data_IF_244875902584
#
_entry.id   IF_244875902584
#
_cell.length_a   1.000
_cell.length_b   1.000
_cell.length_c   1.000
_cell.angle_alpha   90.00
_cell.angle_beta   90.00
_cell.angle_gamma   90.00
#
_symmetry.space_group_name_H-M   'P 1'
#
loop_
_entity.id
_entity.type
_entity.pdbx_description
1 polymer ?
#
# COMPACT_ATOMS: atom_id res chain seq x y z
N UNK A 1 9.81 16.42 21.42
CA UNK A 1 9.01 16.67 20.02
C UNK A 1 9.90 15.52 18.79
N UNK A 2 8.90 14.70 18.10
CA UNK A 2 9.49 13.73 17.28
C UNK A 2 10.45 13.93 15.72
N UNK A 3 10.60 15.12 15.34
CA UNK A 3 11.08 15.51 14.24
C UNK A 3 9.88 15.70 12.71
N UNK A 4 8.58 15.76 13.52
CA UNK A 4 7.86 15.52 12.33
C UNK A 4 7.66 16.68 11.40
N UNK A 5 7.90 16.73 10.45
CA UNK A 5 7.38 18.23 9.31
C UNK A 5 5.89 17.91 9.26
N UNK A 6 5.11 18.88 8.57
CA UNK A 6 3.99 19.33 8.63
C UNK A 6 3.10 17.94 7.93
N UNK A 7 4.02 17.74 6.63
CA UNK A 7 3.63 16.76 5.55
C UNK A 7 3.67 15.11 6.67
N UNK A 8 3.85 15.09 7.74
CA UNK A 8 3.56 13.43 8.12
C UNK A 8 2.94 13.75 9.14
N UNK A 9 2.19 14.69 9.70
CA UNK A 9 1.15 15.28 10.45
C UNK A 9 -0.59 15.14 9.93
N UNK A 10 0.06 15.26 8.43
CA UNK A 10 -1.03 15.82 7.46
C UNK A 10 -1.47 14.43 6.86
N UNK A 11 -0.67 13.45 6.87
CA UNK A 11 -0.52 11.83 6.65
C UNK A 11 -0.70 11.12 7.58
N UNK A 12 -0.44 11.28 8.75
CA UNK A 12 -0.83 10.45 10.21
C UNK A 12 -2.37 11.01 10.44
N UNK A 13 -3.11 11.96 10.60
CA UNK A 13 -4.24 12.14 10.85
C UNK A 13 -4.86 11.93 9.43
N UNK A 14 -4.56 11.43 8.77
CA UNK A 14 -5.68 10.79 7.33
C UNK A 14 -6.26 12.37 6.31
N UNK A 15 -5.57 13.16 6.17
CA UNK A 15 -6.50 14.23 5.86
C UNK A 15 -6.05 14.37 4.38
N UNK A 16 -6.22 13.53 3.43
CA UNK A 16 -5.40 13.88 2.45
C UNK A 16 -5.69 14.97 1.41
N UNK A 17 -6.80 15.76 1.70
CA UNK A 17 -6.88 17.59 0.94
C UNK A 17 -5.71 18.41 1.83
N UNK A 18 -4.98 18.03 3.17
CA UNK A 18 -4.09 18.95 3.32
C UNK A 18 -2.57 18.05 3.00
N UNK A 19 -2.76 16.31 2.64
CA UNK A 19 -1.20 15.97 2.09
C UNK A 19 -1.48 16.42 0.81
N UNK A 20 -2.27 16.80 -0.19
CA UNK A 20 -2.31 17.53 -1.52
C UNK A 20 -1.40 18.53 -1.81
N UNK A 21 -2.47 19.74 -0.60
CA UNK A 21 -2.08 20.79 -0.93
C UNK A 21 -0.07 21.23 -0.51
N UNK A 22 -0.03 20.38 0.68
CA UNK A 22 1.06 20.40 1.32
C UNK A 22 2.44 19.59 0.25
N UNK A 23 2.04 18.56 0.05
CA UNK A 23 2.86 18.06 -0.92
C UNK A 23 3.09 18.42 -2.27
N UNK A 24 1.91 19.42 -2.84
CA UNK A 24 2.13 20.38 -4.31
C UNK A 24 2.68 21.33 -4.08
N UNK A 25 2.85 21.82 -3.05
CA UNK A 25 3.51 23.26 -2.79
C UNK A 25 4.91 22.97 -2.46
N UNK A 26 5.39 22.04 -1.75
CA UNK A 26 6.91 21.48 -1.38
C UNK A 26 6.92 19.52 -1.91
N UNK A 27 6.75 19.31 -2.91
CA UNK A 27 7.01 17.48 -2.95
C UNK A 27 8.31 17.56 -2.16
N UNK A 28 9.14 18.16 -1.97
CA UNK A 28 11.00 17.76 -1.34
C UNK A 28 10.21 16.89 -0.01
N UNK A 29 9.35 17.52 0.81
CA UNK A 29 9.09 17.08 2.02
C UNK A 29 8.57 15.51 1.92
N UNK A 30 8.44 14.85 1.16
CA UNK A 30 7.75 13.19 0.70
C UNK A 30 9.29 12.53 1.43
N UNK A 31 10.40 13.52 1.22
CA UNK A 31 11.60 12.82 1.62
C UNK A 31 12.32 12.84 3.14
N UNK A 32 11.13 14.35 3.83
CA UNK A 32 11.99 14.43 4.90
C UNK A 32 11.76 13.14 6.08
N UNK A 33 12.91 13.09 6.79
CA UNK A 33 12.90 11.93 7.57
C UNK A 33 12.59 12.20 9.41
N UNK A 34 11.66 11.88 10.01
CA UNK A 34 11.37 12.06 11.49
C UNK A 34 12.47 11.50 12.21
N UNK A 35 12.44 11.20 13.64
CA UNK A 35 13.89 10.55 14.50
C UNK A 35 13.52 9.57 14.37
N UNK A 36 12.69 8.58 13.90
CA UNK A 36 12.38 6.95 13.52
C UNK A 36 12.75 6.77 12.16
N UNK A 37 13.31 7.70 11.44
CA UNK A 37 13.55 7.62 10.54
C UNK A 37 12.53 7.35 9.37
N UNK A 38 11.36 7.26 9.40
CA UNK A 38 10.38 7.47 8.72
C UNK A 38 9.68 8.59 8.02
N UNK A 39 9.17 8.31 6.73
CA UNK A 39 8.98 9.03 5.66
C UNK A 39 7.52 9.59 5.91
N UNK A 40 7.27 10.97 5.56
CA UNK A 40 5.74 10.79 5.60
C UNK A 40 4.70 10.12 4.91
N UNK A 41 5.23 9.73 4.04
CA UNK A 41 4.99 7.94 3.52
C UNK A 41 4.59 6.81 3.72
N UNK A 42 5.90 6.88 4.88
CA UNK A 42 5.69 5.61 5.71
C UNK A 42 5.23 5.87 6.36
N UNK A 43 4.73 6.81 7.11
CA UNK A 43 3.25 7.13 8.25
C UNK A 43 2.02 7.25 7.68
N UNK A 44 2.04 7.58 6.27
CA UNK A 44 0.57 7.03 5.77
C UNK A 44 0.81 5.78 5.79
N UNK A 45 1.50 4.81 5.27
CA UNK A 45 1.86 3.39 5.12
C UNK A 45 1.82 2.57 6.23
N UNK A 46 2.22 3.03 7.73
CA UNK A 46 1.85 2.29 8.87
C UNK A 46 0.48 2.58 9.70
N UNK A 47 -0.06 3.49 9.21
CA UNK A 47 -1.74 3.79 9.69
C UNK A 47 -2.42 3.50 8.63
N UNK A 48 -1.88 2.57 7.80
CA UNK A 48 -3.20 1.96 6.77
C UNK A 48 -3.75 2.86 5.92
N UNK A 49 -3.15 4.09 5.57
CA UNK A 49 -4.01 5.24 4.59
C UNK A 49 -3.08 4.96 3.09
N UNK A 50 -4.50 4.30 2.94
CA UNK A 50 -3.60 3.72 0.97
C UNK A 50 -3.97 4.75 0.28
N UNK A 51 -4.78 5.46 0.52
CA UNK A 51 -5.05 6.12 -0.78
C UNK A 51 -4.11 7.59 -0.47
N UNK A 52 -3.83 8.35 0.83
CA UNK A 52 -2.28 9.40 1.07
C UNK A 52 -1.32 8.99 0.32
N UNK A 53 -0.62 7.12 0.77
CA UNK A 53 0.31 6.88 0.14
C UNK A 53 0.14 7.34 -1.48
N UNK A 54 -0.71 5.99 -2.02
CA UNK A 54 -0.69 6.22 -3.54
C UNK A 54 -0.48 7.82 -3.73
N UNK A 55 -1.42 8.92 -3.78
CA UNK A 55 -1.39 9.98 -3.73
C UNK A 55 -0.49 11.02 -3.77
N UNK A 56 0.29 10.80 -2.60
CA UNK A 56 1.63 11.26 -2.31
C UNK A 56 2.80 10.83 -3.12
N UNK A 57 2.87 9.33 -3.29
CA UNK A 57 4.19 9.15 -4.14
C UNK A 57 3.82 9.42 -5.22
N UNK A 58 2.67 9.61 -5.85
CA UNK A 58 1.88 10.51 -7.66
C UNK A 58 2.57 11.92 -7.48
N UNK A 59 2.68 12.42 -6.63
CA UNK A 59 2.94 13.81 -6.06
C UNK A 59 4.56 14.38 -6.39
N UNK A 60 4.86 13.16 -5.22
CA UNK A 60 6.54 13.76 -5.07
C UNK A 60 6.94 12.38 -6.05
N UNK A 61 6.92 11.68 -6.64
CA UNK A 61 7.72 10.71 -7.29
C UNK A 61 8.67 10.84 -7.85
N UNK A 62 8.82 12.23 -8.25
CA UNK A 62 10.22 12.98 -9.10
C UNK A 62 11.18 13.24 -8.10
N UNK A 63 10.88 13.41 -7.05
CA UNK A 63 11.43 13.77 -5.44
C UNK A 63 11.90 12.73 -4.97
N UNK A 64 11.17 11.77 -4.80
CA UNK A 64 11.55 10.56 -3.98
C UNK A 64 12.77 9.40 -4.07
N UNK A 65 13.29 9.98 -2.67
CA UNK A 65 14.50 8.89 -2.77
C UNK A 65 14.81 7.74 -2.55
N UNK A 66 15.32 6.46 -2.91
CA UNK A 66 15.83 5.46 -2.32
C UNK A 66 15.66 4.79 -1.14
N UNK A 67 15.03 5.60 -0.11
CA UNK A 67 15.18 5.49 1.34
C UNK A 67 13.79 5.59 2.08
N UNK A 68 12.96 6.13 1.07
CA UNK A 68 11.47 6.76 2.05
C UNK A 68 10.78 5.82 2.69
N UNK A 69 10.98 4.31 1.72
CA UNK A 69 10.60 3.13 2.22
C UNK A 69 10.89 2.95 3.51
N UNK A 70 12.27 3.33 3.79
CA UNK A 70 12.59 2.36 4.98
C UNK A 70 12.95 2.97 6.07
N UNK A 71 12.71 2.62 7.06
CA UNK A 71 12.72 3.66 8.99
C UNK A 71 14.11 3.32 9.44
N UNK A 72 14.15 3.21 10.37
CA UNK A 72 15.30 3.14 11.09
C UNK A 72 14.43 1.89 11.83
N UNK A 73 16.10 1.05 12.54
CA UNK A 73 15.40 -0.61 12.56
C UNK A 73 15.70 -1.28 11.38
N UNK A 74 16.04 -0.91 9.88
CA UNK A 74 15.71 -1.16 8.62
C UNK A 74 14.18 -2.08 8.01
N UNK A 75 13.59 -1.66 8.89
CA UNK A 75 12.52 -1.81 8.06
C UNK A 75 11.69 -1.55 6.86
N UNK A 76 11.11 -1.98 5.91
CA UNK A 76 10.46 -1.04 5.02
C UNK A 76 8.98 -1.13 5.29
N UNK A 77 8.36 -0.30 4.59
CA UNK A 77 7.00 -0.35 4.29
C UNK A 77 6.27 -1.51 4.33
N UNK A 78 6.89 -2.50 3.31
CA UNK A 78 6.39 -3.25 3.53
C UNK A 78 6.18 -4.50 5.05
N UNK A 79 7.33 -4.42 5.19
CA UNK A 79 7.37 -5.12 6.56
C UNK A 79 6.14 -5.07 7.50
N UNK A 80 6.06 -3.63 8.22
CA UNK A 80 5.47 -2.75 8.44
C UNK A 80 3.80 -3.36 8.11
N UNK A 81 3.78 -2.94 6.90
CA UNK A 81 1.69 -3.48 6.33
C UNK A 81 1.59 -4.63 6.59
N UNK A 82 2.45 -5.53 6.52
CA UNK A 82 2.47 -6.87 6.59
C UNK A 82 1.84 -7.20 8.46
N UNK A 83 2.75 -6.73 9.34
CA UNK A 83 3.08 -6.91 10.68
C UNK A 83 1.62 -6.26 11.13
N UNK A 84 1.04 -5.59 10.65
CA UNK A 84 -0.20 -4.79 10.88
C UNK A 84 -1.46 -5.55 10.34
N UNK A 85 -0.83 -6.00 8.97
CA UNK A 85 -2.13 -6.82 8.68
C UNK A 85 -3.14 -5.66 7.69
N UNK A 86 -2.20 -4.41 7.67
CA UNK A 86 -2.85 -3.59 6.54
C UNK A 86 -2.79 -4.61 4.86
N UNK A 87 -3.47 -5.46 4.36
CA UNK A 87 -3.54 -6.13 3.26
C UNK A 87 -3.85 -5.27 1.99
N UNK A 88 -4.97 -4.31 2.11
CA UNK A 88 -4.65 -3.59 1.00
C UNK A 88 -3.32 -2.97 0.36
N UNK A 89 -2.67 -2.04 1.44
CA UNK A 89 -1.49 -1.66 1.50
C UNK A 89 -0.57 -2.52 0.68
N UNK A 90 -0.58 -3.75 1.47
CA UNK A 90 0.89 -4.61 1.28
C UNK A 90 0.49 -5.54 -0.25
N UNK A 91 -0.82 -5.35 -0.55
CA UNK A 91 -1.36 -5.97 -2.23
C UNK A 91 -0.54 -4.91 -2.85
N UNK A 92 -1.33 -3.47 -2.82
CA UNK A 92 -0.64 -2.83 -3.50
C UNK A 92 0.78 -2.36 -3.90
N UNK A 93 1.29 -2.37 -2.57
CA UNK A 93 3.18 -2.25 -2.89
C UNK A 93 3.27 -3.99 -3.08
N UNK A 94 3.09 -4.81 -3.18
CA UNK A 94 3.43 -5.82 -4.35
C UNK A 94 2.79 -5.66 -5.67
N UNK A 95 2.17 -5.26 -5.97
CA UNK A 95 1.49 -5.22 -7.68
C UNK A 95 2.23 -3.54 -8.12
N UNK A 96 2.73 -2.67 -7.11
CA UNK A 96 3.59 -1.46 -7.69
C UNK A 96 4.87 -2.59 -8.31
N UNK A 97 5.65 -3.55 -7.36
CA UNK A 97 6.66 -4.28 -7.84
C UNK A 97 6.35 -4.80 -9.27
N UNK A 98 5.66 -5.22 -8.78
CA UNK A 98 5.04 -6.27 -10.41
C UNK A 98 4.63 -5.75 -11.67
N UNK A 99 4.25 -4.95 -11.81
CA UNK A 99 3.46 -3.69 -12.79
C UNK A 99 4.86 -3.45 -13.22
N UNK A 100 6.21 -2.83 -12.74
CA UNK A 100 7.70 -2.73 -13.50
C UNK A 100 7.86 -4.24 -13.61
N UNK A 101 8.08 -5.10 -13.17
CA UNK A 101 8.39 -6.30 -13.83
C UNK A 101 7.58 -6.74 -15.21
N UNK A 102 6.37 -6.49 -15.91
CA UNK A 102 5.61 -7.02 -16.41
C UNK A 102 5.83 -5.61 -17.83
N UNK A 103 6.28 -4.40 -17.31
CA UNK A 103 7.00 -3.66 -18.11
C UNK A 103 8.33 -3.91 -18.81
N UNK A 104 9.35 -4.46 -17.72
CA UNK A 104 10.33 -5.30 -18.29
C UNK A 104 10.32 -6.35 -19.12
N UNK A 105 9.31 -6.92 -19.40
CA UNK A 105 9.42 -7.69 -20.60
C UNK A 105 9.01 -7.21 -22.08
N UNK A 106 8.86 -5.84 -21.66
CA UNK A 106 8.77 -4.96 -23.24
C UNK A 106 10.54 -4.61 -23.38
N UNK A 107 11.23 -4.85 -24.05
CA UNK A 107 12.83 -4.17 -24.28
C UNK A 107 12.66 -3.07 -25.29
N UNK A 108 13.23 -1.94 -24.66
CA UNK A 108 13.57 -0.88 -24.86
C UNK A 108 12.24 0.34 -24.29
N UNK A 109 12.44 0.59 -23.02
CA UNK A 109 12.57 2.46 -23.04
C UNK A 109 13.29 1.99 -21.79
N UNK A 110 14.54 3.31 -22.19
CA UNK A 110 15.19 3.81 -20.62
C UNK A 110 14.70 4.67 -19.76
N UNK A 111 14.81 4.04 -18.62
CA UNK A 111 14.90 4.96 -17.21
C UNK A 111 13.50 4.87 -16.75
N UNK A 112 13.62 3.60 -15.58
CA UNK A 112 13.15 3.48 -15.07
C UNK A 112 14.00 3.12 -13.34
N UNK A 113 13.92 4.03 -12.48
CA UNK A 113 15.28 3.81 -11.11
C UNK A 113 14.30 2.84 -10.64
N UNK A 114 15.79 1.81 -9.84
CA UNK A 114 15.05 0.78 -9.71
C UNK A 114 14.94 -0.06 -8.15
N UNK A 115 14.11 1.10 -7.84
CA UNK A 115 14.08 1.30 -6.00
C UNK A 115 12.96 0.39 -5.65
N UNK A 116 12.06 0.59 -6.41
CA UNK A 116 10.93 -0.48 -5.69
C UNK A 116 11.14 -1.92 -5.72
N UNK A 117 11.49 -2.52 -7.21
CA UNK A 117 12.38 -3.52 -7.63
C UNK A 117 12.74 -4.58 -6.02
N UNK A 118 12.84 -4.02 -5.03
CA UNK A 118 14.12 -4.56 -3.98
C UNK A 118 12.95 -5.03 -2.55
N UNK A 119 12.18 -3.97 -2.49
CA UNK A 119 11.50 -3.62 -1.35
C UNK A 119 11.46 -5.16 -0.63
N UNK A 120 10.73 -6.29 -1.53
CA UNK A 120 10.56 -7.74 -1.16
C UNK A 120 11.54 -8.36 -0.36
N UNK A 121 13.39 -7.65 -1.51
CA UNK A 121 14.14 -8.43 -0.84
C UNK A 121 14.81 -7.74 0.76
N UNK A 122 14.70 -6.68 0.72
CA UNK A 122 15.36 -5.82 1.68
C UNK A 122 15.23 -6.87 3.48
N UNK A 123 16.08 -6.57 4.07
CA UNK A 123 15.78 -7.79 5.44
C UNK A 123 16.43 -6.60 6.10
N UNK A 124 15.29 -6.44 7.72
CA UNK A 124 15.40 -5.65 8.93
C UNK A 124 16.80 -6.00 9.55
N UNK A 125 16.72 -5.23 10.54
CA UNK A 125 17.78 -5.49 11.12
C UNK A 125 17.86 -6.97 12.18
N UNK A 126 17.15 -7.81 12.04
CA UNK A 126 17.32 -8.88 12.30
C UNK A 126 17.48 -10.23 11.42
N UNK A 127 17.81 -9.39 10.56
CA UNK A 127 17.70 -10.31 8.82
C UNK A 127 16.44 -10.95 8.29
N UNK A 128 15.43 -10.50 8.55
CA UNK A 128 14.02 -11.07 7.94
C UNK A 128 13.49 -10.21 7.09
N UNK A 129 13.55 -11.19 5.79
CA UNK A 129 12.64 -10.06 4.65
C UNK A 129 11.18 -9.89 4.90
N UNK A 130 10.00 -8.95 4.59
CA UNK A 130 9.41 -8.55 4.66
C UNK A 130 8.21 -10.44 4.09
N UNK A 131 8.47 -11.13 3.22
CA UNK A 131 8.38 -12.42 3.10
C UNK A 131 8.55 -13.64 4.02
N UNK A 132 9.13 -13.15 5.06
CA UNK A 132 9.51 -14.06 6.29
C UNK A 132 8.12 -13.95 7.14
N UNK A 133 7.77 -12.57 7.32
CA UNK A 133 6.15 -12.37 8.53
C UNK A 133 5.41 -13.02 7.51
N UNK A 134 5.43 -12.70 6.28
CA UNK A 134 4.32 -13.43 5.68
C UNK A 134 4.21 -14.60 5.34
N UNK A 135 5.19 -15.87 5.69
CA UNK A 135 4.80 -16.75 5.43
C UNK A 135 4.50 -17.59 7.20
N UNK A 136 4.65 -16.48 8.37
CA UNK A 136 4.42 -16.79 9.23
C UNK A 136 2.48 -16.41 9.40
N UNK A 137 2.36 -15.48 8.60
CA UNK A 137 1.06 -14.98 8.75
C UNK A 137 -0.14 -15.83 7.66
N UNK A 138 -1.30 -17.06 8.12
CA UNK A 138 -1.83 -17.50 7.56
C UNK A 138 -2.81 -16.97 7.12
N UNK A 139 -3.54 -15.71 7.69
CA UNK A 139 -4.18 -14.75 7.35
C UNK A 139 -4.16 -13.86 6.22
N UNK A 140 -2.89 -13.86 5.92
CA UNK A 140 -2.59 -13.07 4.62
C UNK A 140 -3.07 -13.94 3.17
N UNK A 141 -3.52 -15.26 3.82
CA UNK A 141 -4.21 -16.16 2.81
C UNK A 141 -5.29 -16.25 2.70
N UNK A 142 -6.07 -16.18 3.93
CA UNK A 142 -7.59 -16.45 4.09
C UNK A 142 -8.28 -15.36 2.57
N UNK A 143 -9.10 -15.42 2.32
CA UNK A 143 -10.16 -14.93 1.16
C UNK A 143 -11.22 -14.57 2.12
N UNK A 144 -10.92 -13.18 2.62
CA UNK A 144 -12.01 -12.41 2.88
C UNK A 144 -12.99 -12.19 2.09
N UNK A 145 -14.22 -12.73 1.31
CA UNK A 145 -15.17 -12.29 1.42
C UNK A 145 -15.64 -11.06 1.95
N UNK A 146 -15.42 -10.00 1.29
CA UNK A 146 -15.77 -8.60 1.97
C UNK A 146 -16.55 -8.47 1.86
N UNK A 147 -17.00 -8.89 3.35
CA UNK A 147 -18.54 -8.37 3.66
C UNK A 147 -18.26 -6.51 3.60
N UNK A 148 -19.00 -6.09 3.14
CA UNK A 148 -19.23 -4.64 3.12
C UNK A 148 -20.15 -4.71 4.39
N UNK A 149 -19.77 -4.30 5.85
CA UNK A 149 -20.23 -4.12 6.91
C UNK A 149 -20.83 -2.50 6.69
N UNK A 150 -22.19 -2.67 6.42
CA UNK A 150 -23.29 -1.47 6.68
C UNK A 150 -23.00 -1.03 8.08
N UNK A 151 -22.54 -0.04 7.93
CA UNK A 151 -23.04 1.02 9.38
C UNK A 151 -24.68 1.33 8.98
N UNK A 152 -25.47 0.35 9.47
CA UNK A 152 -26.39 0.98 9.83
C UNK A 152 -26.76 1.87 11.19
N UNK A 153 -27.14 2.64 11.45
CA UNK A 153 -28.65 3.68 11.42
C UNK A 153 -28.93 4.94 11.41
N UNK A 154 -30.02 5.23 10.96
CA UNK A 154 -31.09 5.91 11.37
C UNK A 154 -32.57 6.03 10.47
N UNK A 155 -33.19 5.77 11.61
CA UNK A 155 -34.64 5.42 11.07
C UNK A 155 -35.47 5.62 9.81
N UNK A 156 -36.25 5.65 9.12
CA UNK A 156 -37.43 5.66 9.12
C UNK A 156 -38.05 4.23 7.90
N UNK A 157 -39.58 3.80 8.10
CA UNK A 157 -39.70 2.95 7.82
C UNK A 157 -41.01 3.55 6.33
N UNK A 158 -41.11 3.30 5.13
CA UNK A 158 -42.58 2.52 4.84
C UNK A 158 -42.35 2.18 3.30
N UNK A 159 -42.79 0.97 2.90
CA UNK A 159 -43.29 0.77 1.88
C UNK A 159 -42.39 0.02 0.69
N UNK A 160 -43.13 -1.26 0.07
CA UNK A 160 -43.60 -2.04 -0.99
C UNK A 160 -42.16 -2.63 -1.77
N UNK A 161 -41.86 -3.75 -1.76
CA UNK A 161 -41.86 -4.95 -2.65
C UNK A 161 -40.70 -4.70 -4.11
N UNK A 162 -39.92 -5.62 -3.98
CA UNK A 162 -39.76 -6.64 -5.28
C UNK A 162 -38.37 -7.37 -5.28
N UNK A 163 -38.56 -8.35 -5.23
CA UNK A 163 -37.34 -9.28 -5.34
C UNK A 163 -37.06 -9.91 -7.03
N UNK A 164 -35.96 -10.72 -7.17
CA UNK A 164 -34.87 -10.00 -7.18
C UNK A 164 -33.81 -10.61 -9.01
N UNK A 165 -32.99 -10.54 -9.31
CA UNK A 165 -32.17 -10.36 -10.75
C UNK A 165 -30.79 -9.61 -10.46
N UNK A 166 -29.54 -10.63 -10.15
CA UNK A 166 -28.53 -11.22 -10.71
C UNK A 166 -27.96 -10.36 -11.40
N UNK A 167 -26.50 -11.22 -11.19
CA UNK A 167 -25.02 -10.28 -11.57
C UNK A 167 -24.38 -10.62 -10.73
N UNK A 168 -23.91 -11.43 -11.00
CA UNK A 168 -22.34 -12.27 -9.88
C UNK A 168 -21.54 -11.43 -11.38
N UNK A 169 -20.97 -9.99 -11.33
CA UNK A 169 -19.72 -9.49 -11.71
C UNK A 169 -18.54 -9.99 -10.54
N UNK A 170 -17.44 -10.87 -10.92
CA UNK A 170 -16.75 -11.91 -10.37
C UNK A 170 -16.12 -10.40 -9.48
N UNK A 171 -15.94 -10.47 -7.89
CA UNK A 171 -15.08 -9.47 -7.46
C UNK A 171 -13.75 -10.53 -7.60
N UNK A 172 -13.01 -9.51 -8.18
CA UNK A 172 -11.22 -9.88 -8.26
C UNK A 172 -10.37 -9.59 -6.82
N UNK A 173 -10.00 -11.28 -6.33
CA UNK A 173 -9.85 -11.26 -5.35
C UNK A 173 -8.52 -10.42 -4.80
N UNK A 174 -8.40 -9.57 -3.85
CA UNK A 174 -7.30 -8.60 -3.73
C UNK A 174 -6.44 -8.82 -2.74
N UNK A 175 -6.26 -11.07 -2.27
CA UNK A 175 -5.77 -11.28 -1.59
C UNK A 175 -3.80 -11.64 -2.31
N UNK A 176 -3.68 -11.33 -1.33
CA UNK A 176 -1.69 -11.70 -1.82
C UNK A 176 -1.48 -12.42 -2.23
N UNK A 177 -2.03 -13.90 -2.35
CA UNK A 177 -2.08 -15.49 -2.53
C UNK A 177 -2.19 -15.29 -4.45
N UNK A 178 -2.71 -13.89 -4.90
CA UNK A 178 -3.21 -14.04 -6.43
C UNK A 178 -1.72 -13.31 -6.78
N UNK A 179 -1.10 -12.56 -6.28
CA UNK A 179 -0.21 -11.57 -6.62
C UNK A 179 1.25 -12.91 -6.53
N UNK A 180 1.39 -13.60 -5.42
CA UNK A 180 2.61 -14.38 -5.69
C UNK A 180 2.99 -15.85 -6.31
N UNK A 181 1.62 -16.12 -6.36
CA UNK A 181 1.32 -17.26 -7.30
C UNK A 181 0.76 -17.38 -8.93
N UNK A 182 1.98 -17.00 -9.48
CA UNK A 182 1.80 -16.69 -11.25
C UNK A 182 0.20 -17.66 -11.68
N UNK A 183 -0.47 -17.29 -12.46
CA UNK A 183 -1.63 -17.57 -12.72
C UNK A 183 -0.60 -18.62 -13.70
N UNK A 184 -0.71 -20.21 -13.60
CA UNK A 184 -0.73 -21.32 -14.18
C UNK A 184 -1.92 -20.52 -15.54
N UNK A 185 -1.62 -20.33 -16.89
CA UNK A 185 -1.76 -20.46 -17.84
C UNK A 185 -2.09 -21.83 -18.02
N UNK A 186 -3.77 -21.95 -18.13
CA UNK A 186 -4.65 -22.96 -18.04
C UNK A 186 -4.83 -23.32 -19.48
N UNK A 187 -3.98 -23.42 -20.22
CA UNK A 187 -3.72 -24.63 -21.73
C UNK A 187 -5.33 -24.81 -21.48
N UNK A 188 -5.98 -24.39 -22.81
CA UNK A 188 -6.94 -24.82 -23.73
C UNK A 188 -6.48 -24.79 -25.03
#
# INVERSE_FOLDING_TARGET
MQGNVPLHLAASTGSLRKCICIAKADPSLGNERNKEGESPLFSAAILGRTEIFLCLRSICKNELHSSYFRKNGGETILHCAIKRNCWDLAYQLLLLNHSKKKKLLLPNSGLATSVDEKLATFVDEKGNTPLHFLADKPSAFKRNVCDKGKKADEENPESSNVSPKSGHEGEECNCIKCVLIPKESVGN
#
